data_IF_941035457837
#
_entry.id   IF_941035457837
#
_cell.length_a   1.000
_cell.length_b   1.000
_cell.length_c   1.000
_cell.angle_alpha   90.00
_cell.angle_beta   90.00
_cell.angle_gamma   90.00
#
_symmetry.space_group_name_H-M   'P 1'
#
loop_
_entity.id
_entity.type
_entity.pdbx_description
1 polymer ?
#
# COMPACT_ATOMS: atom_id res chain seq x y z
N UNK A 1 20.55 16.00 -25.54
CA UNK A 1 20.53 14.84 -24.97
C UNK A 1 21.15 14.65 -23.49
N UNK A 2 20.12 14.69 -22.25
CA UNK A 2 20.89 14.70 -20.89
C UNK A 2 21.28 13.34 -20.77
N UNK A 3 22.93 14.26 -20.20
CA UNK A 3 23.93 12.57 -19.57
C UNK A 3 23.13 12.91 -18.20
N UNK A 4 23.03 11.00 -18.67
CA UNK A 4 22.07 10.60 -17.16
C UNK A 4 23.23 9.97 -15.99
N UNK A 5 24.94 10.17 -16.75
CA UNK A 5 25.59 9.12 -15.89
C UNK A 5 26.19 10.08 -15.31
N UNK A 6 26.37 11.02 -14.35
CA UNK A 6 26.91 11.69 -13.68
C UNK A 6 27.59 10.56 -12.68
N UNK A 7 29.08 10.54 -12.64
CA UNK A 7 29.64 9.18 -11.84
C UNK A 7 29.76 10.14 -10.25
N UNK A 8 28.96 10.38 -9.66
CA UNK A 8 29.26 10.53 -8.07
C UNK A 8 30.17 9.88 -7.44
N UNK A 9 31.14 10.49 -6.69
CA UNK A 9 32.27 9.79 -6.21
C UNK A 9 31.46 9.64 -5.25
N UNK A 10 32.24 8.46 -4.54
CA UNK A 10 31.72 7.65 -3.14
C UNK A 10 31.25 8.31 -1.87
N UNK A 11 32.15 9.35 -2.10
CA UNK A 11 31.73 10.62 -0.60
C UNK A 11 30.68 12.04 -0.81
N UNK A 12 30.55 11.98 -2.31
CA UNK A 12 29.37 12.52 -2.17
C UNK A 12 27.83 12.04 -2.33
N UNK A 13 28.09 10.71 -2.82
CA UNK A 13 26.68 9.58 -2.47
C UNK A 13 26.43 9.44 -1.13
N UNK A 14 27.40 9.46 -0.04
CA UNK A 14 27.74 9.14 1.33
C UNK A 14 27.11 10.45 1.70
N UNK A 15 27.40 11.81 1.38
CA UNK A 15 26.71 13.48 1.71
C UNK A 15 25.53 13.42 1.69
N UNK A 16 24.76 13.18 0.39
CA UNK A 16 23.49 12.76 -0.22
C UNK A 16 22.66 11.63 0.67
N UNK A 17 23.19 10.72 1.13
CA UNK A 17 22.65 9.95 2.00
C UNK A 17 22.37 10.33 3.38
N UNK A 18 22.56 11.45 3.92
CA UNK A 18 22.34 12.46 5.03
C UNK A 18 21.33 12.74 4.77
N UNK A 19 20.93 13.47 3.97
CA UNK A 19 19.59 13.77 3.68
C UNK A 19 18.36 12.91 3.48
N UNK A 20 18.77 11.60 3.37
CA UNK A 20 17.63 10.34 3.48
C UNK A 20 17.65 9.91 4.88
N UNK A 21 18.14 10.27 5.86
CA UNK A 21 17.94 10.08 7.28
C UNK A 21 17.24 10.25 7.63
N UNK A 22 16.72 11.72 7.94
CA UNK A 22 15.15 12.02 8.51
C UNK A 22 13.78 11.61 7.90
N UNK A 23 13.97 11.03 6.59
CA UNK A 23 12.78 10.42 6.17
C UNK A 23 12.97 8.94 6.54
N UNK A 24 14.06 8.32 6.56
CA UNK A 24 14.27 7.21 7.06
C UNK A 24 14.12 6.57 8.50
N UNK A 25 14.17 7.64 9.36
CA UNK A 25 14.21 7.69 10.78
C UNK A 25 12.30 7.60 10.68
N UNK A 26 11.86 8.95 9.94
CA UNK A 26 10.44 9.12 10.27
C UNK A 26 9.62 7.58 9.86
N UNK A 27 9.83 6.87 8.76
CA UNK A 27 9.36 6.21 8.32
C UNK A 27 9.67 4.78 9.08
N UNK A 28 10.59 4.38 10.11
CA UNK A 28 11.09 3.82 10.89
C UNK A 28 10.01 4.10 12.29
N UNK A 29 10.04 5.66 12.42
CA UNK A 29 9.60 5.59 13.57
C UNK A 29 7.83 5.66 13.46
N UNK A 30 7.03 5.54 12.55
CA UNK A 30 6.09 5.20 12.28
C UNK A 30 5.43 3.61 12.20
N UNK A 31 6.37 3.08 11.48
CA UNK A 31 6.31 1.47 11.60
C UNK A 31 6.71 1.29 12.40
N UNK A 32 7.67 1.27 13.32
CA UNK A 32 8.02 0.96 14.66
C UNK A 32 6.55 1.43 16.32
N UNK A 33 6.28 1.98 15.86
CA UNK A 33 4.45 2.59 16.58
C UNK A 33 3.84 1.15 16.61
N UNK A 34 3.63 1.03 15.31
CA UNK A 34 2.52 0.09 14.87
C UNK A 34 3.13 -1.03 15.30
N UNK A 35 4.64 -1.80 15.46
CA UNK A 35 4.89 -2.53 15.79
C UNK A 35 4.79 -2.56 17.03
N UNK A 36 5.34 -1.67 17.52
CA UNK A 36 5.57 -1.37 19.40
C UNK A 36 3.57 -1.89 19.75
N UNK A 37 2.95 -1.79 19.31
CA UNK A 37 1.16 -1.61 19.63
C UNK A 37 0.82 -0.12 20.19
N UNK A 38 1.53 0.78 20.29
CA UNK A 38 2.00 2.10 20.48
C UNK A 38 0.83 2.56 19.98
N UNK A 39 0.81 2.48 18.46
CA UNK A 39 -0.07 3.38 17.92
C UNK A 39 -0.94 2.59 17.09
N UNK A 40 -2.46 2.96 17.07
CA UNK A 40 -2.99 2.07 15.30
C UNK A 40 -2.23 2.34 13.88
N UNK A 41 -3.10 1.55 13.00
CA UNK A 41 -2.34 1.97 11.77
C UNK A 41 -2.57 3.71 11.18
N UNK A 42 -3.89 3.78 11.64
CA UNK A 42 -4.61 5.38 11.55
C UNK A 42 -4.01 6.52 12.32
N UNK A 43 -3.86 5.87 13.41
CA UNK A 43 -2.91 6.76 14.40
C UNK A 43 -1.35 7.57 13.73
N UNK A 44 -0.61 5.81 13.21
CA UNK A 44 0.19 6.29 12.73
C UNK A 44 0.83 6.87 11.60
N UNK A 45 -0.44 6.84 10.70
CA UNK A 45 -0.19 7.62 9.38
C UNK A 45 -0.40 8.89 10.02
N UNK A 46 -1.59 9.57 10.84
CA UNK A 46 -1.69 11.06 11.13
C UNK A 46 0.01 11.43 12.18
N UNK A 47 0.50 10.39 12.41
CA UNK A 47 1.75 10.74 13.06
C UNK A 47 2.84 11.05 11.78
N UNK A 48 2.90 10.11 10.77
CA UNK A 48 3.46 10.10 9.41
C UNK A 48 3.55 11.61 8.65
N UNK A 49 1.98 12.07 8.70
CA UNK A 49 1.71 13.66 8.20
C UNK A 49 2.29 14.66 9.19
N UNK A 50 2.21 14.71 10.22
CA UNK A 50 2.65 15.59 11.29
C UNK A 50 4.27 15.60 10.96
N UNK A 51 4.73 13.94 11.14
CA UNK A 51 6.11 14.06 10.57
C UNK A 51 6.81 15.18 9.56
N UNK A 52 6.04 14.72 8.24
CA UNK A 52 5.98 14.79 6.98
C UNK A 52 6.10 16.14 7.18
N UNK A 53 4.89 16.91 7.16
CA UNK A 53 5.55 18.83 7.87
C UNK A 53 6.60 19.33 8.31
N UNK A 54 5.98 18.74 9.35
CA UNK A 54 7.54 19.36 10.55
C UNK A 54 9.11 18.97 9.62
N UNK A 55 9.06 18.33 8.73
CA UNK A 55 10.33 18.01 7.96
C UNK A 55 10.16 18.94 6.72
N UNK A 56 9.52 18.91 6.29
CA UNK A 56 8.96 19.65 4.79
C UNK A 56 9.24 21.33 5.33
N UNK A 57 9.30 21.35 6.67
CA UNK A 57 9.33 22.85 6.89
C UNK A 57 10.69 23.23 7.35
N UNK A 58 11.46 22.75 8.15
CA UNK A 58 12.61 22.20 8.47
C UNK A 58 13.86 22.33 7.10
N UNK A 59 13.16 21.65 6.14
CA UNK A 59 14.17 21.64 4.93
C UNK A 59 13.58 22.91 3.70
N UNK A 60 12.58 23.61 4.46
CA UNK A 60 12.32 24.77 3.54
C UNK A 60 11.70 24.62 2.60
N UNK A 61 11.09 23.25 2.10
CA UNK A 61 10.65 22.71 0.86
C UNK A 61 9.34 23.08 0.74
N UNK A 62 8.92 23.33 2.00
CA UNK A 62 7.08 23.74 2.28
C UNK A 62 6.51 24.88 1.92
N UNK A 63 5.67 24.99 0.54
CA UNK A 63 5.33 26.11 0.02
C UNK A 63 3.92 25.88 -0.22
N UNK A 64 3.01 26.51 -0.07
CA UNK A 64 1.59 27.04 -0.04
C UNK A 64 1.13 25.73 -1.85
N UNK A 65 2.09 26.47 -2.76
CA UNK A 65 1.59 25.62 -4.24
C UNK A 65 2.00 24.18 -3.96
N UNK A 66 3.12 23.70 -3.06
CA UNK A 66 3.52 22.05 -2.60
C UNK A 66 2.68 21.72 -1.93
N UNK A 67 2.13 22.25 -0.64
CA UNK A 67 0.78 21.29 0.15
C UNK A 67 -0.26 21.41 -0.71
N UNK A 68 -0.60 22.14 -1.16
CA UNK A 68 -1.66 22.10 -2.43
C UNK A 68 -1.69 21.36 -2.89
N UNK A 69 -0.75 21.17 -3.88
CA UNK A 69 -0.26 20.17 -4.88
C UNK A 69 -0.19 18.31 -3.92
N UNK A 70 0.12 18.24 -2.89
CA UNK A 70 0.63 16.90 -1.94
C UNK A 70 -0.92 17.09 -1.33
N UNK A 71 -1.82 17.62 -1.31
CA UNK A 71 -3.06 17.41 -0.35
C UNK A 71 -4.51 17.13 -1.61
N UNK A 72 -4.16 17.54 -2.97
CA UNK A 72 -4.57 17.39 -4.29
C UNK A 72 -4.07 16.14 -4.45
N UNK A 73 -3.10 15.88 -4.70
CA UNK A 73 -2.54 14.20 -4.63
C UNK A 73 -3.70 13.14 -3.64
N UNK A 74 -3.26 13.34 -2.27
CA UNK A 74 -3.51 12.74 -1.12
C UNK A 74 -5.12 12.15 -2.13
N UNK A 75 -5.93 13.71 -1.64
CA UNK A 75 -7.62 13.53 -2.16
C UNK A 75 -7.62 12.72 -3.26
N UNK A 76 -7.37 12.57 -4.70
CA UNK A 76 -6.91 11.85 -5.72
C UNK A 76 -6.89 10.90 -5.67
N UNK A 77 -5.79 10.48 -4.82
CA UNK A 77 -5.48 8.55 -4.31
C UNK A 77 -6.88 8.15 -3.11
N UNK A 78 -6.75 9.02 -2.15
CA UNK A 78 -8.20 8.65 -1.39
C UNK A 78 -9.63 8.15 -1.85
N UNK A 79 -9.99 9.28 -2.94
CA UNK A 79 -11.28 8.88 -3.77
C UNK A 79 -11.18 7.69 -4.76
N UNK A 80 -10.06 7.48 -5.07
CA UNK A 80 -9.80 6.24 -5.96
C UNK A 80 -10.01 5.28 -5.14
N UNK A 81 -9.26 4.97 -4.06
CA UNK A 81 -9.67 4.21 -3.02
C UNK A 81 -10.86 3.66 -2.63
N UNK A 82 -11.48 4.92 -2.27
CA UNK A 82 -12.52 4.60 -1.75
C UNK A 82 -14.07 4.37 -2.64
N UNK A 83 -13.55 4.46 -4.13
CA UNK A 83 -14.65 3.96 -5.10
C UNK A 83 -14.34 2.71 -5.65
N UNK A 84 -13.29 1.97 -5.48
CA UNK A 84 -13.01 0.84 -5.61
C UNK A 84 -13.32 -0.07 -4.47
N UNK A 85 -13.17 0.66 -3.02
CA UNK A 85 -13.91 -0.60 -1.79
C UNK A 85 -15.55 -0.54 -2.16
N UNK A 86 -16.32 0.64 -2.46
CA UNK A 86 -17.23 0.85 -2.81
C UNK A 86 -18.22 -0.27 -3.32
N UNK A 87 -17.53 -0.32 -4.74
CA UNK A 87 -17.81 -0.82 -6.21
C UNK A 87 -17.40 -2.89 -5.40
N UNK A 88 -16.41 -2.83 -4.97
CA UNK A 88 -16.19 -4.31 -4.32
C UNK A 88 -16.86 -4.54 -3.01
N UNK A 89 -17.52 -3.89 -2.46
CA UNK A 89 -18.73 -3.94 -1.55
C UNK A 89 -19.58 -4.39 -2.12
N UNK A 90 -19.94 -3.64 -3.15
CA UNK A 90 -21.64 -3.54 -3.78
C UNK A 90 -21.20 -5.33 -4.89
N UNK A 91 -19.99 -5.64 -5.09
CA UNK A 91 -19.97 -6.79 -6.16
C UNK A 91 -19.89 -8.16 -4.91
N UNK A 92 -19.50 -7.90 -3.97
CA UNK A 92 -19.46 -8.62 -2.43
C UNK A 92 -20.71 -9.11 -2.21
N UNK A 93 -21.64 -8.23 -1.90
CA UNK A 93 -23.16 -8.49 -1.18
C UNK A 93 -23.75 -8.63 -2.64
N UNK A 94 -23.63 -8.53 -3.92
CA UNK A 94 -24.12 -9.19 -4.63
C UNK A 94 -23.98 -10.62 -5.06
N UNK A 95 -22.51 -11.01 -4.91
CA UNK A 95 -22.49 -12.45 -5.22
C UNK A 95 -22.74 -13.14 -3.67
N UNK A 96 -22.88 -12.68 -2.85
CA UNK A 96 -23.92 -13.30 -1.47
C UNK A 96 -24.60 -13.82 -2.05
N UNK A 97 -25.73 -12.73 -2.66
CA UNK A 97 -27.04 -13.18 -2.91
C UNK A 97 -27.45 -14.31 -3.92
N UNK A 98 -26.30 -14.55 -5.06
CA UNK A 98 -26.21 -15.05 -5.54
C UNK A 98 -25.90 -17.18 -5.56
N UNK A 99 -25.47 -16.51 -3.81
CA UNK A 99 -24.69 -18.10 -3.74
C UNK A 99 -23.81 -18.88 -4.20
N UNK A 100 -23.28 -17.52 -5.17
CA UNK A 100 -21.86 -18.35 -6.01
C UNK A 100 -21.21 -18.87 -5.44
N UNK A 101 -20.36 -17.97 -3.77
CA UNK A 101 -19.24 -18.46 -3.58
C UNK A 101 -19.15 -19.79 -2.22
N UNK A 102 -20.75 -19.82 -2.40
CA UNK A 102 -21.25 -21.16 -1.68
C UNK A 102 -20.60 -22.82 -2.63
N UNK A 103 -21.53 -22.02 -3.54
CA UNK A 103 -21.51 -23.51 -4.63
C UNK A 103 -20.70 -23.46 -4.93
N UNK A 104 -19.29 -22.52 -5.31
CA UNK A 104 -18.15 -23.07 -5.79
C UNK A 104 -17.01 -23.73 -4.41
N UNK A 105 -17.37 -23.89 -3.08
CA UNK A 105 -17.10 -24.30 -1.92
C UNK A 105 -17.47 -25.28 -2.14
N UNK A 106 -18.44 -25.78 -2.51
CA UNK A 106 -19.02 -27.38 -2.25
C UNK A 106 -18.65 -28.51 -3.47
N UNK A 107 -18.30 -27.14 -4.94
CA UNK A 107 -17.97 -27.40 -5.91
C UNK A 107 -16.43 -27.98 -5.61
N UNK A 108 -15.51 -27.27 -4.70
CA UNK A 108 -14.03 -27.81 -4.58
C UNK A 108 -13.99 -28.67 -3.66
N UNK A 109 -15.10 -28.55 -2.55
CA UNK A 109 -15.22 -30.07 -1.41
C UNK A 109 -15.49 -31.33 -2.16
N UNK A 110 -16.32 -31.26 -3.44
CA UNK A 110 -16.49 -32.61 -4.09
C UNK A 110 -15.11 -32.98 -5.45
N UNK A 111 -14.33 -32.50 -4.99
CA UNK A 111 -13.09 -32.41 -5.58
C UNK A 111 -12.49 -33.69 -5.04
N UNK A 112 -12.36 -33.99 -3.47
CA UNK A 112 -11.69 -34.35 -2.69
C UNK A 112 -10.37 -34.20 -2.48
N UNK A 113 -10.20 -32.98 -2.59
CA UNK A 113 -8.77 -32.96 -2.76
C UNK A 113 -7.71 -32.46 -1.46
N UNK A 114 -6.83 -32.85 -1.79
CA UNK A 114 -5.95 -33.26 -0.82
C UNK A 114 -5.16 -32.02 -0.03
N UNK A 115 -5.70 -31.47 1.30
CA UNK A 115 -5.17 -29.64 1.85
C UNK A 115 -4.07 -29.31 1.15
N UNK A 116 -2.99 -29.81 0.58
CA UNK A 116 -1.55 -29.41 0.12
C UNK A 116 -1.30 -29.38 -1.35
N UNK A 117 -2.55 -29.99 -2.22
CA UNK A 117 -3.06 -29.53 -3.38
C UNK A 117 -4.27 -28.79 -3.46
N UNK A 118 -5.03 -28.44 -2.59
CA UNK A 118 -5.71 -27.47 -2.52
C UNK A 118 -5.16 -25.73 -2.21
N UNK A 119 -3.84 -26.20 -1.16
CA UNK A 119 -2.63 -24.67 -1.20
C UNK A 119 -2.40 -24.29 -2.32
N UNK A 120 -1.42 -25.35 -3.11
CA UNK A 120 -1.07 -25.32 -4.21
C UNK A 120 -1.61 -24.65 -5.58
N UNK A 121 -3.17 -25.32 -5.60
CA UNK A 121 -3.68 -24.63 -6.29
C UNK A 121 -4.06 -22.63 -6.16
N UNK A 122 -4.46 -22.40 -4.55
CA UNK A 122 -4.37 -21.37 -4.75
C UNK A 122 -3.46 -20.51 -4.46
N UNK A 123 -2.28 -20.92 -4.40
CA UNK A 123 -0.62 -20.09 -4.40
C UNK A 123 -1.07 -20.11 -5.94
N UNK A 124 -1.05 -20.65 -6.84
CA UNK A 124 -0.56 -20.53 -8.29
C UNK A 124 -2.20 -19.41 -8.43
N UNK A 125 -3.10 -19.15 -7.95
CA UNK A 125 -4.32 -18.77 -8.71
C UNK A 125 -4.10 -17.24 -7.67
N UNK A 126 -3.15 -17.02 -6.68
CA UNK A 126 -2.98 -15.66 -6.07
C UNK A 126 -1.70 -15.40 -7.12
N UNK A 127 -0.85 -15.65 -7.24
CA UNK A 127 0.31 -15.48 -8.30
C UNK A 127 -0.14 -15.26 -9.56
N UNK A 128 -0.94 -15.57 -10.41
CA UNK A 128 -1.71 -15.09 -11.45
C UNK A 128 -2.68 -13.41 -11.38
N UNK A 129 -3.87 -13.74 -10.07
CA UNK A 129 -3.91 -12.66 -9.79
C UNK A 129 -2.89 -11.75 -9.45
N UNK A 130 -1.86 -11.71 -8.64
CA UNK A 130 -0.83 -10.55 -8.41
C UNK A 130 -0.26 -9.93 -9.53
N UNK A 131 -0.04 -10.84 -10.59
CA UNK A 131 0.25 -10.24 -11.80
C UNK A 131 -0.69 -8.99 -12.62
N UNK A 132 -1.67 -9.23 -12.32
CA UNK A 132 -2.93 -8.28 -13.13
C UNK A 132 -3.20 -7.12 -12.12
N UNK A 133 -2.91 -7.32 -10.88
CA UNK A 133 -3.37 -6.25 -10.00
C UNK A 133 -2.44 -6.08 -9.17
N UNK A 134 -2.67 -4.74 -8.64
CA UNK A 134 -1.94 -4.05 -7.84
C UNK A 134 -1.96 -3.99 -6.69
N UNK A 135 -0.75 -4.24 -5.65
CA UNK A 135 -1.01 -5.17 -3.88
C UNK A 135 -2.34 -4.36 -3.24
N UNK A 136 -2.28 -3.17 -3.46
CA UNK A 136 -3.92 -2.94 -3.01
C UNK A 136 -5.00 -3.22 -3.11
N UNK A 137 -5.15 -3.31 -4.59
CA UNK A 137 -6.26 -3.71 -5.31
C UNK A 137 -6.59 -5.45 -4.89
N UNK A 138 -5.20 -6.65 -4.81
CA UNK A 138 -5.56 -7.97 -4.66
C UNK A 138 -5.67 -7.92 -2.95
N UNK A 139 -5.42 -7.36 -2.40
CA UNK A 139 -5.73 -6.97 -0.75
C UNK A 139 -7.33 -6.96 -0.63
N UNK A 140 -7.79 -5.70 -1.35
CA UNK A 140 -9.41 -5.19 -1.52
C UNK A 140 -10.41 -6.06 -1.81
N UNK A 141 -9.70 -7.38 -2.81
CA UNK A 141 -10.73 -7.97 -3.61
C UNK A 141 -10.67 -9.29 -2.53
N UNK A 142 -9.77 -9.82 -1.78
CA UNK A 142 -9.54 -11.32 -0.68
C UNK A 142 -9.85 -10.55 0.30
N UNK A 143 -10.40 -9.79 0.35
CA UNK A 143 -10.62 -9.14 2.36
C UNK A 143 -11.84 -9.33 1.91
#
# INVERSE_FOLDING_TARGET
>A
MPKIFQDYSFLEKLKRSKQLLPIILLISAVIGSIYTGIATATEAASLGVVGSLILSYFQKSLSFKTFKSSLLGATKTSCMIAFILAGSTFLSLAMGFTGLPRNLALWIESMELSPYVLILVLMIFYIILGMFLDGISAVVLTM
#
